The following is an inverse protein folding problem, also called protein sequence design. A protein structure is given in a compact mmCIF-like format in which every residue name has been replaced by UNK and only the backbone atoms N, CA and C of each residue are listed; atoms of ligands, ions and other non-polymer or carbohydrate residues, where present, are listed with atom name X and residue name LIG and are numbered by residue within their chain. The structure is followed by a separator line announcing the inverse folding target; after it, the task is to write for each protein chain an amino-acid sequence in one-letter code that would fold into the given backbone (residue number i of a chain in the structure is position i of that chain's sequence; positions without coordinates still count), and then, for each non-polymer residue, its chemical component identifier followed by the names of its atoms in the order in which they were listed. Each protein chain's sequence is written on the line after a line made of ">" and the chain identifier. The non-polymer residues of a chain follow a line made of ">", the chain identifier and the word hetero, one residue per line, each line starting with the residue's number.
data_IF_200124713385
#
_entry.id   IF_200124713385
#
_cell.length_a   1.000
_cell.length_b   1.000
_cell.length_c   1.000
_cell.angle_alpha   90.00
_cell.angle_beta   90.00
_cell.angle_gamma   90.00
#
_symmetry.space_group_name_H-M   'P 1'
#
loop_
_entity.id
_entity.type
_entity.pdbx_description
1 polymer ?
#
# COMPACT_ATOMS: atom_id res chain seq x y z
N UNK A 1 -15.53 -10.20 -2.25
CA UNK A 1 -15.97 -8.84 -2.64
C UNK A 1 -14.46 -8.18 -2.87
N UNK A 2 -13.76 -8.15 -1.96
CA UNK A 2 -12.06 -7.88 -1.34
C UNK A 2 -11.34 -8.56 -2.93
N UNK A 3 -11.09 -7.84 -3.50
CA UNK A 3 -9.97 -8.21 -4.70
C UNK A 3 -9.11 -9.38 -5.33
N UNK A 4 -10.62 -10.19 -4.76
CA UNK A 4 -10.40 -11.66 -5.43
C UNK A 4 -9.55 -12.08 -6.81
N UNK A 5 -10.05 -11.43 -7.64
CA UNK A 5 -9.74 -11.46 -8.94
C UNK A 5 -8.07 -10.29 -9.07
N UNK A 6 -7.72 -9.56 -7.93
CA UNK A 6 -6.49 -8.97 -8.49
C UNK A 6 -5.24 -9.33 -7.99
N UNK A 7 -3.80 -9.18 -8.71
CA UNK A 7 -2.72 -9.99 -8.27
C UNK A 7 -1.97 -9.35 -7.70
N UNK A 8 -2.43 -7.84 -6.82
CA UNK A 8 -1.85 -7.47 -6.37
C UNK A 8 -2.81 -7.02 -4.99
N UNK A 9 -2.50 -6.79 -3.55
CA UNK A 9 -3.42 -6.81 -2.77
C UNK A 9 -4.38 -5.19 -3.11
N UNK A 10 -5.51 -5.48 -2.21
CA UNK A 10 -6.49 -4.42 -2.47
C UNK A 10 -5.89 -2.87 -2.31
N UNK A 11 -5.69 -2.54 -1.14
CA UNK A 11 -5.22 -1.28 -0.87
C UNK A 11 -3.98 -0.92 -2.05
N UNK A 12 -2.90 -2.37 -2.33
CA UNK A 12 -1.98 -1.30 -3.48
C UNK A 12 -3.14 -1.06 -4.78
N UNK A 13 -4.14 -1.74 -4.85
CA UNK A 13 -4.49 -1.64 -6.49
C UNK A 13 -5.41 -0.49 -6.09
N UNK A 14 -5.95 0.17 -5.12
CA UNK A 14 -6.49 1.01 -5.03
C UNK A 14 -5.73 2.31 -4.97
N UNK A 15 -4.39 2.01 -4.90
CA UNK A 15 -3.51 3.37 -4.38
C UNK A 15 -2.35 3.56 -5.74
N UNK A 16 -1.86 2.71 -6.36
CA UNK A 16 -0.83 2.26 -7.29
C UNK A 16 -1.76 2.51 -8.96
N UNK A 17 -2.77 2.69 -8.66
CA UNK A 17 -3.33 2.38 -9.94
C UNK A 17 -2.62 2.06 -11.70
N UNK A 18 -2.75 0.74 -11.36
CA UNK A 18 -1.78 0.14 -12.65
C UNK A 18 -2.56 -0.39 -13.94
N UNK A 19 -2.27 -0.10 -15.04
CA UNK A 19 -3.00 -0.16 -16.58
C UNK A 19 -3.37 -1.26 -16.35
N UNK A 20 -4.35 -2.00 -17.87
CA UNK A 20 -4.99 -2.50 -18.89
C UNK A 20 -5.37 -3.80 -17.81
N UNK A 21 -4.31 -4.53 -16.89
CA UNK A 21 -4.16 -5.89 -16.91
C UNK A 21 -5.58 -6.03 -16.20
N UNK A 22 -6.39 -4.88 -15.34
CA UNK A 22 -7.19 -4.81 -14.01
C UNK A 22 -8.42 -4.60 -14.80
N UNK A 23 -8.77 -4.33 -16.30
CA UNK A 23 -9.45 -3.82 -17.33
C UNK A 23 -11.03 -4.87 -16.49
N UNK A 24 -10.98 -6.27 -16.28
CA UNK A 24 -12.15 -7.25 -15.84
C UNK A 24 -12.77 -6.33 -14.68
N UNK A 25 -11.80 -6.36 -13.87
CA UNK A 25 -12.41 -5.70 -12.43
C UNK A 25 -13.51 -3.88 -12.96
N UNK A 26 -13.29 -3.56 -13.86
CA UNK A 26 -14.10 -2.32 -14.35
C UNK A 26 -15.01 -2.90 -15.05
N UNK A 27 -15.05 -3.73 -15.57
CA UNK A 27 -16.48 -4.70 -16.04
C UNK A 27 -17.53 -4.49 -15.32
N UNK A 28 -17.38 -5.31 -13.82
CA UNK A 28 -18.90 -5.09 -12.88
C UNK A 28 -18.83 -3.67 -12.60
N UNK A 29 -20.64 -3.34 -13.20
CA UNK A 29 -21.04 -1.42 -12.94
C UNK A 29 -20.72 -1.34 -11.52
N UNK A 30 -20.81 -2.04 -10.79
CA UNK A 30 -21.02 -1.59 -9.43
C UNK A 30 -19.80 -1.53 -8.82
N UNK A 31 -18.81 -2.29 -9.48
CA UNK A 31 -16.98 -2.24 -8.93
C UNK A 31 -16.60 -0.73 -9.05
N UNK A 32 -16.91 -0.93 -11.00
CA UNK A 32 -16.65 0.79 -11.28
C UNK A 32 -17.08 2.03 -10.87
N UNK A 33 -18.24 1.94 -10.69
CA UNK A 33 -18.94 3.27 -10.06
C UNK A 33 -18.25 3.54 -8.79
N UNK A 34 -17.76 2.15 -7.58
CA UNK A 34 -17.02 2.22 -6.24
C UNK A 34 -15.38 3.05 -6.77
N UNK A 35 -14.91 2.48 -7.91
CA UNK A 35 -13.55 3.49 -7.80
C UNK A 35 -13.78 4.21 -8.47
N UNK A 36 -15.00 5.10 -9.09
CA UNK A 36 -14.79 6.34 -9.91
C UNK A 36 -14.98 7.24 -8.11
N UNK A 37 -16.16 6.73 -7.81
CA UNK A 37 -15.82 7.17 -6.38
C UNK A 37 -15.36 7.33 -5.23
N UNK A 38 -14.39 6.24 -5.12
CA UNK A 38 -13.01 6.35 -4.38
C UNK A 38 -12.11 7.43 -5.26
N UNK A 39 -11.84 7.72 -6.48
CA UNK A 39 -10.87 8.02 -6.98
C UNK A 39 -11.00 9.35 -7.10
N UNK A 40 -12.24 10.17 -6.54
CA UNK A 40 -12.83 11.27 -6.41
C UNK A 40 -12.55 12.01 -5.12
N UNK A 41 -12.79 10.89 -4.50
CA UNK A 41 -12.51 11.11 -2.69
C UNK A 41 -10.93 11.02 -2.25
N UNK A 42 -10.07 10.44 -3.10
CA UNK A 42 -8.92 10.04 -2.93
C UNK A 42 -8.02 11.73 -3.69
N UNK A 43 -8.40 11.99 -4.82
CA UNK A 43 -8.03 13.26 -5.28
C UNK A 43 -8.34 14.52 -4.31
N UNK A 44 -9.35 14.21 -3.52
CA UNK A 44 -9.65 15.72 -2.70
C UNK A 44 -9.46 15.62 -1.12
N UNK A 45 -9.05 14.67 -1.11
CA UNK A 45 -9.37 14.14 0.56
C UNK A 45 -7.70 14.06 0.80
N UNK A 46 -6.35 13.59 -0.11
CA UNK A 46 -5.45 12.86 0.13
C UNK A 46 -4.31 13.92 -1.04
N UNK A 47 -3.49 14.13 -0.37
CA UNK A 47 -2.68 15.04 -1.00
C UNK A 47 -0.82 14.27 -0.91
N UNK A 48 -0.82 13.24 0.17
CA UNK A 48 0.27 12.41 0.63
C UNK A 48 0.13 10.91 0.28
N UNK A 49 0.59 9.65 0.42
CA UNK A 49 0.08 8.66 0.30
C UNK A 49 -0.11 8.42 1.85
N UNK A 50 -1.31 7.88 2.42
CA UNK A 50 -1.74 7.06 3.89
C UNK A 50 -0.81 6.20 3.71
N UNK A 51 -0.16 6.67 5.13
CA UNK A 51 0.50 5.14 6.52
C UNK A 51 0.17 3.97 6.30
N UNK A 52 -1.62 3.75 6.16
CA UNK A 52 -2.17 2.63 6.20
C UNK A 52 -2.43 1.84 4.83
N UNK A 53 -1.56 2.09 3.84
CA UNK A 53 -1.32 1.19 2.77
C UNK A 53 -0.16 0.40 3.62
N UNK A 54 -0.26 -1.19 2.86
CA UNK A 54 1.40 -1.71 2.64
C UNK A 54 1.92 -1.52 1.43
N UNK A 55 3.08 -1.40 1.38
CA UNK A 55 3.78 -1.75 0.11
C UNK A 55 4.13 -3.13 0.19
N UNK A 56 4.51 -3.95 0.67
CA UNK A 56 4.11 -5.51 0.79
C UNK A 56 2.89 -5.77 -0.36
N UNK A 57 1.72 -5.22 0.07
CA UNK A 57 0.74 -5.92 -1.09
C UNK A 57 1.19 -5.28 -2.36
N UNK A 58 1.73 -4.16 -2.77
CA UNK A 58 2.15 -3.81 -4.05
C UNK A 58 3.09 -4.33 -5.12
N UNK A 59 4.09 -4.89 -4.00
CA UNK A 59 5.55 -5.68 -4.11
C UNK A 59 5.35 -7.47 -4.34
N UNK A 60 4.46 -7.76 -3.66
CA UNK A 60 4.60 -9.75 -3.13
C UNK A 60 3.22 -9.60 -3.77
N UNK A 61 3.46 -10.73 -4.56
CA UNK A 61 2.20 -12.09 -4.84
C UNK A 61 1.42 -11.52 -3.62
N UNK A 62 0.04 -12.02 -3.76
CA UNK A 62 -0.36 -12.27 -2.72
C UNK A 62 -0.98 -13.62 -2.98
N UNK A 63 0.11 -14.19 -1.95
CA UNK A 63 -0.82 -15.88 -1.79
C UNK A 63 -1.10 -15.20 0.05
N UNK A 64 -2.35 -15.24 -0.34
CA UNK A 64 -3.57 -14.59 0.58
C UNK A 64 -3.43 -15.32 2.22
N UNK A 65 -2.26 -16.38 2.34
CA UNK A 65 -2.78 -16.75 3.88
C UNK A 65 -2.00 -16.06 4.64
N UNK A 66 -0.62 -15.60 4.57
CA UNK A 66 -0.01 -14.61 4.87
C UNK A 66 -0.32 -13.44 5.80
N UNK A 67 -0.69 -13.03 7.40
CA UNK A 67 -1.27 -12.23 7.35
C UNK A 67 0.09 -11.18 7.86
N UNK A 68 1.43 -11.77 7.98
CA UNK A 68 2.35 -11.49 7.90
C UNK A 68 2.79 -10.10 6.79
N UNK A 69 2.28 -10.48 5.83
CA UNK A 69 2.32 -9.78 3.93
C UNK A 69 1.95 -8.39 4.32
N UNK A 70 0.72 -8.16 5.34
CA UNK A 70 0.23 -6.54 5.11
C UNK A 70 0.94 -5.38 6.22
N UNK A 71 2.78 -5.68 6.26
CA UNK A 71 2.95 -4.79 7.05
C UNK A 71 2.54 -2.87 6.54
N UNK A 72 2.41 -2.57 6.87
CA UNK A 72 2.20 -0.86 6.54
C UNK A 72 3.24 0.18 6.94
N UNK A 73 3.06 0.80 5.82
CA UNK A 73 3.70 2.33 6.23
C UNK A 73 4.29 2.68 7.84
N UNK A 74 3.03 2.47 8.62
CA UNK A 74 2.71 2.92 9.76
C UNK A 74 3.29 2.35 11.16
N UNK A 75 4.28 0.74 10.22
CA UNK A 75 5.05 -0.25 11.19
C UNK A 75 5.96 0.05 10.83
N UNK A 76 6.53 0.45 9.27
CA UNK A 76 7.25 0.11 8.83
C UNK A 76 8.28 1.80 8.76
N UNK A 77 7.91 2.60 9.03
CA UNK A 77 8.60 4.35 9.26
C UNK A 77 8.76 4.35 10.81
N UNK A 78 9.62 5.48 11.41
CA UNK A 78 9.68 5.96 12.36
C UNK A 78 8.88 6.57 12.96
N UNK A 79 8.91 7.58 13.92
CA UNK A 79 8.26 8.59 14.31
C UNK A 79 8.39 9.85 13.52
N UNK A 80 10.29 10.24 12.95
CA UNK A 80 10.17 11.12 11.85
C UNK A 80 9.63 10.88 10.97
N UNK A 81 9.23 9.91 10.52
CA UNK A 81 8.78 9.21 9.03
C UNK A 81 9.87 8.58 8.03
N UNK A 82 10.69 8.47 8.61
CA UNK A 82 11.67 7.43 7.80
C UNK A 82 11.87 6.07 7.97
N UNK A 83 12.44 5.63 6.99
CA UNK A 83 12.21 3.78 7.08
C UNK A 83 13.03 3.26 8.53
N UNK A 84 12.55 2.51 9.15
CA UNK A 84 13.19 1.79 10.21
C UNK A 84 14.32 0.86 9.55
N UNK A 85 15.39 0.47 10.38
CA UNK A 85 16.21 -0.77 10.00
C UNK A 85 16.01 -2.05 9.84
N UNK A 86 16.37 -2.81 9.33
CA UNK A 86 16.16 -4.42 9.44
C UNK A 86 16.35 -4.81 11.01
N UNK A 87 16.91 -4.17 11.44
CA UNK A 87 17.41 -4.54 13.31
C UNK A 87 16.05 -4.13 13.94
N UNK A 88 16.19 -2.40 13.61
CA UNK A 88 15.14 -2.03 14.67
C UNK A 88 13.62 -3.03 14.21
N UNK A 89 13.21 -3.25 13.04
CA UNK A 89 12.34 -4.18 12.16
C UNK A 89 11.57 -5.52 12.94
N UNK A 90 13.27 -6.23 12.88
CA UNK A 90 13.24 -7.79 13.98
C UNK A 90 13.14 -7.26 15.07
N UNK A 91 13.90 -6.28 16.14
CA UNK A 91 13.36 -5.93 17.11
C UNK A 91 11.87 -5.82 17.82
N UNK A 92 11.06 -5.36 16.58
CA UNK A 92 9.42 -5.40 16.78
C UNK A 92 8.69 -6.97 16.75
N UNK A 93 9.46 -7.22 16.06
CA UNK A 93 8.81 -8.82 15.56
C UNK A 93 8.33 -8.82 14.19
N UNK A 94 9.49 -7.97 13.22
CA UNK A 94 8.42 -7.67 11.95
C UNK A 94 10.26 -8.56 11.82
N UNK A 95 9.96 -9.97 10.73
CA UNK A 95 11.19 -10.80 10.04
C UNK A 95 10.95 -10.67 9.09
N UNK A 96 11.90 -9.51 8.08
CA UNK A 96 12.13 -9.68 6.88
C UNK A 96 12.95 -10.07 6.14
N UNK A 97 12.93 -10.81 5.21
CA UNK A 97 14.62 -10.83 4.77
C UNK A 97 15.06 -9.40 3.78
N UNK A 98 16.50 -9.98 3.79
CA UNK A 98 17.16 -8.46 2.93
C UNK A 98 16.19 -8.39 1.55
N UNK A 99 15.86 -9.29 0.79
CA UNK A 99 15.69 -8.52 -0.80
C UNK A 99 14.15 -8.12 -0.30
N UNK A 100 13.53 -8.72 0.28
CA UNK A 100 12.06 -8.17 0.50
C UNK A 100 12.36 -6.42 1.38
N UNK A 101 13.11 -6.47 2.10
CA UNK A 101 13.17 -5.29 2.81
C UNK A 101 13.95 -3.95 1.36
N UNK A 102 15.44 -4.36 1.01
CA UNK A 102 15.46 -3.64 -0.23
C UNK A 102 14.21 -3.57 -1.41
N UNK A 103 13.21 -4.14 -1.45
CA UNK A 103 12.38 -4.22 -2.45
C UNK A 103 11.53 -2.37 -1.60
N UNK A 104 10.84 -2.90 -0.67
CA UNK A 104 10.47 -1.91 0.53
C UNK A 104 11.13 -0.95 0.62
N UNK A 105 12.50 -0.85 0.50
CA UNK A 105 13.29 0.37 0.38
C UNK A 105 12.98 1.26 -1.13
N UNK A 106 13.27 0.70 -2.32
CA UNK A 106 12.67 0.88 -3.34
C UNK A 106 11.55 1.80 -3.60
N UNK A 107 10.42 1.24 -3.36
CA UNK A 107 9.09 1.45 -3.39
C UNK A 107 8.94 2.79 -2.32
N UNK A 108 9.42 3.14 -1.01
CA UNK A 108 9.41 3.40 -0.14
C UNK A 108 10.15 5.10 -0.68
N UNK A 109 11.35 4.79 -0.88
CA UNK A 109 11.97 6.37 -1.85
C UNK A 109 11.15 6.44 -3.37
N UNK A 110 10.69 5.55 -3.72
CA UNK A 110 9.63 6.29 -5.05
C UNK A 110 8.40 6.84 -4.70
N UNK A 111 7.58 6.27 -3.50
CA UNK A 111 6.28 6.74 -3.10
C UNK A 111 6.72 8.54 -2.37
N UNK A 112 7.71 8.56 -1.67
CA UNK A 112 8.27 9.36 -0.51
C UNK A 112 8.66 10.72 -2.12
N UNK A 113 9.01 10.40 -2.46
CA UNK A 113 9.24 11.59 -4.05
C UNK A 113 7.75 11.62 -4.74
N UNK A 114 7.28 10.82 -5.00
CA UNK A 114 5.97 11.07 -6.02
C UNK A 114 5.11 11.99 -5.05
N UNK A 115 4.72 11.83 -4.09
CA UNK A 115 3.57 12.24 -3.43
C UNK A 115 3.85 12.05 -1.54
N UNK A 116 5.01 12.15 -1.05
CA UNK A 116 4.98 12.14 0.03
C UNK A 116 4.20 11.30 1.01
N UNK A 117 5.08 10.44 2.20
CA UNK A 117 3.86 9.57 2.49
C UNK A 117 3.33 10.64 4.17
N UNK A 118 1.89 10.28 4.91
CA UNK A 118 1.37 10.77 5.66
C UNK A 118 2.15 10.15 7.17
N UNK A 119 2.28 11.45 8.44
CA UNK A 119 2.93 10.46 9.42
C UNK A 119 1.53 10.05 10.13
N UNK A 120 1.00 10.98 10.24
CA UNK A 120 -0.21 10.45 11.35
C UNK A 120 -1.58 9.26 10.25
N UNK A 121 -2.44 8.69 10.69
CA UNK A 121 -3.38 7.66 10.31
C UNK A 121 -4.65 9.25 10.02
N UNK A 122 -5.08 9.27 9.25
CA UNK A 122 -6.12 9.84 8.54
C UNK A 122 -7.32 9.70 9.02
N UNK A 123 -8.18 10.83 9.54
CA UNK A 123 -9.45 10.59 10.05
C UNK A 123 -10.05 11.43 9.12
N UNK A 124 -10.75 10.29 8.24
CA UNK A 124 -12.09 10.74 7.78
C UNK A 124 -12.92 11.78 8.50
N UNK A 125 -13.36 13.05 8.33
CA UNK A 125 -14.07 14.10 8.95
C UNK A 125 -15.30 13.84 8.35
#
# INVERSE_FOLDING_TARGET
>A
IEGHDLQIGWHAFLWDKKNKIHTYFHIHLIRDSLLQTWEKIKKKHYLKRPNWISPMEAILYPNIRDIEKMIRYKELVDEQGELKTLEELKEQGIILDWWAYMQIQVKFKKDSKEQGIYKEVQKLD
#
